data_IF_052828359383
#
_entry.id   IF_052828359383
#
_cell.length_a   1.000
_cell.length_b   1.000
_cell.length_c   1.000
_cell.angle_alpha   90.00
_cell.angle_beta   90.00
_cell.angle_gamma   90.00
#
_symmetry.space_group_name_H-M   'P 1'
#
loop_
_entity.id
_entity.type
_entity.pdbx_description
1 polymer ?
#
# COMPACT_ATOMS: atom_id res chain seq x y z
N UNK A 1 -24.71 23.85 -10.12
CA UNK A 1 -24.03 24.18 -11.29
C UNK A 1 -23.12 22.70 -11.71
N UNK A 2 -23.03 22.54 -12.80
CA UNK A 2 -22.30 21.29 -13.08
C UNK A 2 -20.77 21.68 -13.82
N UNK A 3 -20.00 21.75 -12.50
CA UNK A 3 -18.60 22.03 -13.60
C UNK A 3 -18.11 21.19 -14.23
N UNK A 4 -17.23 21.47 -15.32
CA UNK A 4 -16.72 20.36 -15.90
C UNK A 4 -15.70 19.78 -15.56
N UNK A 5 -14.99 18.81 -15.73
CA UNK A 5 -13.41 18.62 -14.72
C UNK A 5 -12.54 18.41 -15.75
N UNK A 6 -11.07 19.03 -15.11
CA UNK A 6 -10.24 18.95 -16.22
C UNK A 6 -9.79 17.71 -17.07
N UNK A 7 -9.86 17.02 -16.32
CA UNK A 7 -9.81 15.58 -16.84
C UNK A 7 -10.72 15.38 -18.12
N UNK A 8 -11.90 15.89 -17.94
CA UNK A 8 -12.63 15.50 -19.23
C UNK A 8 -12.07 16.58 -20.30
N UNK A 9 -11.85 17.78 -19.89
CA UNK A 9 -11.45 18.76 -20.99
C UNK A 9 -10.35 18.07 -21.78
N UNK A 10 -9.19 17.26 -20.74
CA UNK A 10 -8.16 16.97 -21.87
C UNK A 10 -8.41 15.94 -22.89
N UNK A 11 -9.78 14.95 -21.88
CA UNK A 11 -10.11 13.33 -23.07
C UNK A 11 -11.06 14.46 -24.15
N UNK A 12 -11.87 15.05 -23.98
CA UNK A 12 -12.86 15.18 -24.83
C UNK A 12 -12.44 16.64 -25.29
N UNK A 13 -11.44 17.85 -25.37
CA UNK A 13 -11.38 18.77 -25.87
C UNK A 13 -12.18 19.73 -26.88
N UNK A 14 -12.35 19.02 -27.87
CA UNK A 14 -13.09 19.18 -29.57
C UNK A 14 -14.59 19.47 -28.81
N UNK A 15 -14.75 18.30 -28.13
CA UNK A 15 -16.78 18.67 -27.59
C UNK A 15 -16.83 20.22 -26.71
N UNK A 16 -15.55 20.68 -26.33
CA UNK A 16 -15.69 21.96 -25.37
C UNK A 16 -15.34 23.19 -26.14
N UNK A 17 -14.09 23.06 -27.20
CA UNK A 17 -14.29 24.22 -28.27
C UNK A 17 -14.68 25.21 -28.36
N UNK A 18 -14.77 26.48 -28.49
CA UNK A 18 -14.86 27.67 -28.54
C UNK A 18 -16.53 27.61 -28.12
N UNK A 19 -17.05 27.16 -26.98
CA UNK A 19 -18.10 26.63 -25.95
C UNK A 19 -17.94 27.47 -24.70
N UNK A 20 -19.03 28.33 -24.00
CA UNK A 20 -19.13 28.31 -22.70
C UNK A 20 -18.69 27.27 -21.82
N UNK A 21 -17.93 27.09 -21.07
CA UNK A 21 -18.37 26.48 -19.73
C UNK A 21 -17.46 26.95 -18.53
N UNK A 22 -18.30 25.88 -17.25
CA UNK A 22 -17.78 26.22 -15.75
C UNK A 22 -17.18 25.23 -15.62
N UNK A 23 -15.81 25.55 -14.67
CA UNK A 23 -14.74 24.57 -14.12
C UNK A 23 -14.57 25.36 -12.71
N UNK A 24 -14.29 24.52 -11.72
CA UNK A 24 -13.72 24.79 -10.46
C UNK A 24 -12.73 23.79 -9.74
N UNK A 25 -11.93 24.86 -9.47
CA UNK A 25 -10.38 23.63 -8.41
C UNK A 25 -9.88 24.75 -7.75
N UNK A 26 -8.69 24.77 -7.54
CA UNK A 26 -7.60 25.50 -6.13
C UNK A 26 -6.77 25.68 -7.30
N UNK A 27 -6.23 27.26 -7.37
CA UNK A 27 -4.89 27.64 -7.70
C UNK A 27 -3.84 27.14 -7.36
N UNK A 28 -3.27 26.93 -8.45
CA UNK A 28 -1.21 26.65 -8.44
C UNK A 28 -0.77 27.81 -8.69
N UNK A 29 -0.97 28.80 -9.96
CA UNK A 29 -0.33 30.29 -9.74
C UNK A 29 -1.25 31.11 -9.91
N UNK A 30 -0.95 32.27 -9.68
CA UNK A 30 -1.87 33.31 -9.80
C UNK A 30 -0.88 34.64 -10.63
N UNK A 31 -0.86 35.13 -11.75
CA UNK A 31 0.05 36.38 -12.23
C UNK A 31 -0.44 37.27 -12.92
N UNK A 32 -0.65 38.16 -12.48
CA UNK A 32 -1.41 39.38 -13.08
C UNK A 32 -0.57 40.33 -13.75
N UNK A 33 -1.21 41.03 -14.65
CA UNK A 33 -0.67 42.47 -14.96
C UNK A 33 -1.27 43.60 -14.69
N UNK A 34 -1.55 44.91 -15.42
CA UNK A 34 -2.93 46.09 -15.02
C UNK A 34 -3.89 45.78 -15.62
N UNK A 35 -3.84 44.44 -16.93
CA UNK A 35 -5.27 44.76 -17.84
C UNK A 35 -5.34 43.42 -18.33
N UNK A 36 -4.61 41.99 -17.40
CA UNK A 36 -5.42 41.09 -17.63
C UNK A 36 -4.07 39.69 -16.81
N UNK A 37 -4.53 38.84 -16.30
CA UNK A 37 -3.82 37.87 -15.66
C UNK A 37 -3.88 36.55 -16.04
N UNK A 38 -3.00 35.66 -15.43
CA UNK A 38 -2.78 33.67 -15.61
C UNK A 38 -3.91 33.41 -14.58
N UNK A 39 -4.26 32.41 -14.09
CA UNK A 39 -4.52 31.86 -13.02
C UNK A 39 -4.16 30.11 -13.48
N UNK A 40 -3.55 29.25 -13.00
CA UNK A 40 -3.13 27.91 -13.29
C UNK A 40 -4.08 27.37 -12.14
N UNK A 41 -5.06 26.64 -12.57
CA UNK A 41 -5.78 25.43 -11.69
C UNK A 41 -5.90 24.22 -11.58
N UNK A 42 -5.65 23.61 -10.71
CA UNK A 42 -5.89 21.80 -10.72
C UNK A 42 -7.18 21.74 -9.73
N UNK A 43 -8.38 20.71 -10.65
CA UNK A 43 -9.35 20.40 -9.93
C UNK A 43 -8.97 18.78 -9.10
N UNK A 44 -7.77 18.43 -8.84
CA UNK A 44 -7.66 17.01 -8.30
C UNK A 44 -8.30 16.27 -9.37
N UNK A 45 -8.58 15.90 -10.44
CA UNK A 45 -9.21 15.04 -11.29
C UNK A 45 -7.99 14.29 -12.34
N UNK A 46 -7.08 15.70 -13.03
CA UNK A 46 -5.79 14.71 -13.13
C UNK A 46 -4.88 15.25 -12.69
N UNK A 47 -3.37 15.05 -13.86
CA UNK A 47 -2.36 15.35 -13.11
C UNK A 47 -2.40 17.01 -13.92
N UNK A 48 -2.91 16.85 -14.56
CA UNK A 48 -2.80 17.98 -15.63
C UNK A 48 -3.44 19.37 -14.86
N UNK A 49 -2.88 20.45 -15.46
CA UNK A 49 -3.95 21.72 -14.77
C UNK A 49 -4.40 22.92 -16.12
N UNK A 50 -4.83 23.46 -15.26
CA UNK A 50 -5.68 24.50 -16.46
C UNK A 50 -5.51 25.53 -16.38
N UNK A 51 -4.74 26.23 -17.87
CA UNK A 51 -4.57 28.11 -17.72
C UNK A 51 -5.93 28.84 -18.02
N UNK A 52 -6.34 30.13 -17.23
CA UNK A 52 -7.75 30.43 -17.19
C UNK A 52 -7.30 31.80 -17.38
N UNK A 53 -7.24 32.73 -18.25
CA UNK A 53 -6.86 34.20 -18.58
C UNK A 53 -7.88 35.23 -18.38
N UNK A 54 -8.13 36.21 -17.67
CA UNK A 54 -8.79 36.81 -16.93
C UNK A 54 -8.55 38.52 -17.17
N UNK A 55 -9.00 39.54 -17.51
CA UNK A 55 -9.28 40.81 -18.05
C UNK A 55 -10.09 41.98 -16.99
N UNK A 56 -9.08 43.31 -16.96
CA UNK A 56 -10.22 43.96 -16.48
C UNK A 56 -11.21 44.86 -16.17
N UNK A 57 -11.98 44.05 -17.15
CA UNK A 57 -13.53 44.16 -17.90
C UNK A 57 -14.28 43.48 -16.43
N UNK A 58 -13.39 42.38 -15.99
CA UNK A 58 -14.14 41.82 -15.00
C UNK A 58 -14.32 42.86 -13.54
N UNK A 59 -15.67 42.60 -13.29
CA UNK A 59 -15.98 43.28 -11.83
C UNK A 59 -14.85 43.27 -10.84
N UNK A 60 -14.97 41.85 -10.68
CA UNK A 60 -13.86 41.63 -9.38
C UNK A 60 -12.35 41.70 -10.01
N UNK A 61 -12.09 42.25 -10.92
CA UNK A 61 -10.28 41.73 -11.73
C UNK A 61 -9.45 42.07 -10.07
N UNK A 62 -9.80 43.12 -9.54
CA UNK A 62 -9.09 43.71 -8.32
C UNK A 62 -8.55 42.59 -7.53
N UNK A 63 -9.69 41.87 -7.16
CA UNK A 63 -9.93 40.78 -6.07
C UNK A 63 -9.35 39.02 -6.73
N UNK A 64 -9.33 39.18 -7.82
CA UNK A 64 -9.11 37.71 -8.57
C UNK A 64 -7.83 38.35 -8.53
N UNK A 65 -6.51 39.01 -8.94
CA UNK A 65 -5.47 39.61 -9.16
C UNK A 65 -5.11 39.12 -8.06
N UNK A 66 -5.18 39.80 -7.03
CA UNK A 66 -4.57 39.25 -5.44
C UNK A 66 -4.70 37.72 -4.93
N UNK A 67 -5.48 36.88 -5.59
CA UNK A 67 -5.27 35.92 -4.69
C UNK A 67 -4.25 34.56 -4.69
N UNK A 68 -4.04 34.32 -3.66
CA UNK A 68 -3.17 33.43 -2.98
C UNK A 68 -3.22 32.38 -3.80
N UNK A 69 -1.83 31.17 -3.79
CA UNK A 69 -2.08 29.92 -4.07
C UNK A 69 -2.66 29.23 -3.02
N UNK A 70 -3.67 28.14 -3.66
CA UNK A 70 -4.44 27.37 -2.40
C UNK A 70 -6.05 27.86 -2.52
N UNK A 71 -6.25 29.19 -3.23
CA UNK A 71 -7.55 29.46 -3.41
C UNK A 71 -8.55 28.85 -4.02
N UNK A 72 -9.69 28.51 -3.86
CA UNK A 72 -10.51 28.11 -4.52
C UNK A 72 -11.56 29.14 -5.17
N UNK A 73 -11.81 28.60 -6.45
CA UNK A 73 -12.64 29.41 -7.43
C UNK A 73 -13.56 28.26 -8.50
N UNK A 74 -14.35 29.16 -8.99
CA UNK A 74 -15.52 28.57 -9.86
C UNK A 74 -15.19 29.78 -10.68
N UNK A 75 -15.22 29.07 -12.46
CA UNK A 75 -14.47 29.81 -13.34
C UNK A 75 -15.32 29.93 -14.63
N UNK A 76 -16.44 30.48 -15.32
CA UNK A 76 -17.01 30.32 -16.22
C UNK A 76 -16.94 31.19 -17.57
N UNK A 77 -16.04 30.41 -18.19
CA UNK A 77 -15.78 31.12 -19.85
C UNK A 77 -15.79 30.55 -21.15
N UNK A 78 -14.71 30.99 -21.67
CA UNK A 78 -14.69 30.27 -23.48
C UNK A 78 -13.82 29.27 -23.33
N UNK A 79 -13.73 28.24 -23.75
CA UNK A 79 -12.43 27.30 -23.88
C UNK A 79 -11.65 27.53 -24.99
N UNK A 80 -10.33 28.00 -25.37
CA UNK A 80 -9.35 28.50 -26.38
C UNK A 80 -8.97 27.38 -26.80
N UNK A 81 -8.51 26.89 -28.14
CA UNK A 81 -7.22 26.65 -28.22
C UNK A 81 -5.95 27.84 -28.91
N UNK A 82 -5.07 26.66 -27.79
CA UNK A 82 -3.65 27.87 -27.97
C UNK A 82 -2.61 26.83 -28.62
N UNK A 83 -2.69 26.02 -29.92
CA UNK A 83 -1.60 25.24 -30.63
C UNK A 83 -0.26 25.97 -30.25
N UNK A 84 -0.41 27.32 -30.23
CA UNK A 84 1.47 27.72 -30.43
C UNK A 84 1.74 28.08 -28.84
N UNK A 85 1.27 27.49 -27.52
CA UNK A 85 1.56 27.47 -26.07
C UNK A 85 1.68 25.92 -26.20
N UNK A 86 2.49 26.26 -24.62
CA UNK A 86 2.88 25.19 -24.25
C UNK A 86 1.69 23.73 -23.54
N UNK A 87 0.83 24.43 -23.12
CA UNK A 87 -0.81 24.02 -23.07
C UNK A 87 -1.39 23.72 -24.53
N UNK A 88 -2.69 22.48 -24.43
CA UNK A 88 -3.41 23.11 -25.61
C UNK A 88 -4.27 23.91 -25.99
N UNK A 89 -4.79 24.52 -24.53
CA UNK A 89 -5.89 25.04 -24.72
C UNK A 89 -6.13 25.54 -23.80
N UNK A 90 -6.80 27.03 -23.22
CA UNK A 90 -7.21 27.62 -22.28
C UNK A 90 -8.27 28.50 -21.61
N UNK A 91 -8.70 28.87 -21.14
CA UNK A 91 -10.08 29.55 -21.02
C UNK A 91 -9.83 30.58 -20.68
N UNK A 92 -10.67 31.32 -21.99
CA UNK A 92 -11.05 32.79 -21.54
C UNK A 92 -12.19 33.45 -20.53
N UNK A 93 -11.80 33.45 -19.45
CA UNK A 93 -12.51 33.71 -18.26
C UNK A 93 -13.49 35.22 -18.21
N UNK A 94 -14.83 34.93 -18.55
CA UNK A 94 -16.20 35.83 -18.29
C UNK A 94 -16.51 36.24 -16.64
N UNK A 95 -16.31 35.75 -16.02
CA UNK A 95 -16.50 35.21 -14.71
C UNK A 95 -15.45 34.34 -13.58
N UNK A 96 -15.25 34.87 -12.58
CA UNK A 96 -14.38 34.09 -11.54
C UNK A 96 -15.06 34.60 -10.40
N UNK A 97 -16.07 33.52 -9.68
CA UNK A 97 -16.45 32.93 -8.31
C UNK A 97 -15.42 32.92 -7.41
N UNK A 98 -14.69 33.38 -6.57
CA UNK A 98 -13.77 33.01 -5.29
C UNK A 98 -14.66 32.67 -4.30
N UNK A 99 -14.84 31.19 -3.76
CA UNK A 99 -15.17 30.21 -3.15
C UNK A 99 -14.86 30.82 -1.86
N UNK A 100 -13.36 30.19 -1.54
CA UNK A 100 -12.47 30.37 -0.81
C UNK A 100 -11.12 31.15 -0.97
N UNK A 101 -10.58 32.41 0.16
CA UNK A 101 -9.48 32.64 -0.04
C UNK A 101 -8.30 31.89 0.19
N UNK A 102 -7.04 32.22 0.19
CA UNK A 102 -6.29 31.54 0.54
C UNK A 102 -5.02 32.76 1.72
N UNK A 103 -4.91 32.12 2.63
CA UNK A 103 -4.20 32.72 3.91
C UNK A 103 -3.15 33.37 3.21
N UNK A 104 -2.08 33.98 3.62
CA UNK A 104 -0.97 34.35 3.07
C UNK A 104 0.16 33.70 3.12
N UNK A 105 0.25 33.09 4.43
CA UNK A 105 0.56 31.71 5.07
C UNK A 105 0.49 30.59 5.12
N UNK A 106 0.03 30.71 3.64
CA UNK A 106 -0.34 28.90 3.08
C UNK A 106 0.86 28.37 2.65
N UNK A 107 0.98 26.87 3.30
CA UNK A 107 2.44 26.38 3.90
C UNK A 107 3.38 25.97 2.51
N UNK A 108 2.23 25.36 1.20
CA UNK A 108 2.52 25.16 0.02
C UNK A 108 2.86 26.27 -0.79
N UNK A 109 3.79 26.93 -0.60
CA UNK A 109 4.00 28.07 -1.66
C UNK A 109 4.59 27.31 -2.88
N UNK A 110 4.99 28.13 -4.22
CA UNK A 110 5.47 27.90 -5.71
C UNK A 110 7.39 27.67 -5.29
N UNK A 111 7.65 26.83 -4.28
CA UNK A 111 9.20 26.12 -4.27
C UNK A 111 9.02 24.31 -4.02
N UNK A 112 10.11 24.24 -4.04
CA UNK A 112 10.60 22.57 -3.77
C UNK A 112 10.08 22.38 -2.60
N UNK A 113 9.45 21.65 -1.92
CA UNK A 113 9.46 20.90 -0.54
C UNK A 113 9.72 19.60 -0.15
N UNK A 114 10.83 19.44 0.83
CA UNK A 114 10.83 18.41 1.21
C UNK A 114 9.88 17.17 1.65
N UNK A 115 10.60 16.03 1.64
CA UNK A 115 9.03 15.43 2.27
C UNK A 115 9.06 14.83 3.00
N UNK A 116 10.36 15.24 4.88
CA UNK A 116 10.06 15.72 6.24
C UNK A 116 9.31 16.79 6.28
N UNK A 117 9.23 18.03 5.51
CA UNK A 117 8.22 18.90 5.40
C UNK A 117 7.28 18.33 5.44
N UNK A 118 6.65 17.91 4.40
CA UNK A 118 5.65 17.51 4.07
C UNK A 118 4.70 15.95 4.38
N UNK A 119 5.62 15.49 5.22
CA UNK A 119 5.02 14.83 6.30
C UNK A 119 4.88 15.21 8.25
N UNK A 120 4.84 16.56 8.11
CA UNK A 120 4.81 17.66 9.10
C UNK A 120 3.39 18.30 9.04
N UNK A 121 2.59 18.11 7.64
CA UNK A 121 1.52 18.92 7.30
C UNK A 121 0.98 18.12 6.26
N UNK A 122 0.53 16.22 6.96
CA UNK A 122 -0.07 15.50 6.15
C UNK A 122 -1.43 15.76 5.45
N UNK A 123 -1.96 16.41 6.18
CA UNK A 123 -3.48 17.01 5.74
C UNK A 123 -3.59 18.03 4.55
N UNK A 124 -2.05 18.64 4.19
CA UNK A 124 -1.91 19.59 3.00
C UNK A 124 -1.35 19.03 2.00
N UNK A 125 -0.13 17.91 2.15
CA UNK A 125 0.71 17.52 1.08
C UNK A 125 0.22 16.80 0.14
N UNK A 126 -1.61 16.11 -0.01
CA UNK A 126 -2.62 15.80 -0.89
C UNK A 126 -2.10 17.41 -2.05
N UNK A 127 -2.02 18.43 -1.74
CA UNK A 127 -1.88 19.32 -2.66
C UNK A 127 -0.91 19.38 -3.86
N UNK A 128 0.48 18.34 -3.37
CA UNK A 128 1.61 18.43 -4.20
C UNK A 128 1.29 17.22 -5.17
N UNK A 129 1.91 17.84 -5.87
CA UNK A 129 2.38 16.82 -7.74
C UNK A 129 2.20 15.57 -6.98
N UNK A 130 3.49 15.25 -6.02
CA UNK A 130 4.02 14.16 -5.69
C UNK A 130 2.96 13.22 -5.29
N UNK A 131 2.46 13.77 -4.37
CA UNK A 131 1.53 12.91 -3.61
C UNK A 131 -0.06 12.79 -4.02
N UNK A 132 -0.36 14.08 -5.08
CA UNK A 132 -1.60 13.60 -5.88
C UNK A 132 -1.01 12.00 -6.72
N UNK A 133 0.41 12.24 -7.29
CA UNK A 133 0.62 11.10 -7.99
C UNK A 133 0.59 9.73 -7.24
N UNK A 134 0.70 10.03 -6.05
CA UNK A 134 1.24 8.53 -5.15
C UNK A 134 -0.46 7.86 -4.61
N UNK A 135 -1.50 8.88 -4.14
CA UNK A 135 -2.78 8.52 -3.89
C UNK A 135 -3.62 8.20 -5.05
N UNK A 136 -3.29 8.78 -5.93
CA UNK A 136 -4.14 8.28 -7.50
C UNK A 136 -3.59 6.72 -7.73
N UNK A 137 -1.94 6.46 -7.74
CA UNK A 137 -1.89 5.62 -8.44
C UNK A 137 -2.11 4.46 -7.03
N UNK A 138 -2.07 4.55 -5.68
CA UNK A 138 -2.62 4.03 -4.31
C UNK A 138 -3.95 3.50 -4.59
N UNK A 139 -4.71 4.10 -4.80
CA UNK A 139 -6.37 4.33 -5.76
C UNK A 139 -6.52 2.86 -6.23
N UNK A 140 -5.60 3.22 -7.82
CA UNK A 140 -5.39 2.43 -8.85
C UNK A 140 -5.33 0.49 -8.54
N UNK A 141 -3.89 0.74 -7.95
CA UNK A 141 -3.51 -0.10 -7.13
C UNK A 141 -4.61 -1.43 -6.22
N UNK A 142 -5.23 -0.77 -5.57
CA UNK A 142 -5.93 -1.05 -4.96
C UNK A 142 -7.20 -1.33 -5.46
N UNK A 143 -7.61 -0.77 -6.35
CA UNK A 143 -8.75 -1.34 -7.81
C UNK A 143 -8.16 -2.88 -8.24
N UNK A 144 -6.98 -2.58 -8.95
CA UNK A 144 -6.62 -3.23 -9.34
C UNK A 144 -6.08 -4.69 -8.84
N UNK A 145 -6.18 -4.88 -7.40
CA UNK A 145 -6.02 -5.78 -6.79
C UNK A 145 -7.37 -6.65 -6.42
N UNK A 146 -8.52 -5.86 -6.73
CA UNK A 146 -9.67 -6.39 -6.03
C UNK A 146 -10.05 -7.10 -7.37
N UNK A 147 -9.96 -6.12 -8.84
CA UNK A 147 -10.37 -6.93 -9.94
C UNK A 147 -9.97 -8.44 -10.00
N UNK A 148 -8.45 -8.22 -9.83
CA UNK A 148 -7.41 -9.62 -10.30
C UNK A 148 -8.30 -10.63 -9.33
N UNK A 149 -8.80 -10.62 -8.04
CA UNK A 149 -9.35 -11.96 -7.84
C UNK A 149 -10.46 -12.02 -7.60
N UNK A 150 -11.89 -11.11 -7.88
CA UNK A 150 -13.01 -10.92 -8.31
C UNK A 150 -12.87 -12.02 -9.72
N UNK A 151 -12.07 -11.36 -10.66
CA UNK A 151 -12.19 -12.16 -11.99
C UNK A 151 -11.90 -13.17 -12.07
N UNK A 152 -11.14 -13.49 -11.03
CA UNK A 152 -10.49 -14.97 -10.74
C UNK A 152 -11.76 -16.07 -9.81
N UNK A 153 -12.73 -15.40 -9.55
CA UNK A 153 -13.88 -15.74 -9.00
C UNK A 153 -13.38 -15.95 -7.39
N UNK A 154 -12.53 -15.22 -6.30
CA UNK A 154 -12.18 -14.93 -5.20
C UNK A 154 -13.07 -14.54 -4.42
N UNK A 155 -13.78 -14.79 -3.09
CA UNK A 155 -14.68 -14.04 -2.39
C UNK A 155 -13.89 -13.29 -1.96
N UNK A 156 -14.30 -11.86 -1.57
CA UNK A 156 -13.67 -10.84 -0.56
C UNK A 156 -14.23 -10.89 0.62
N UNK A 157 -13.55 -11.63 1.80
CA UNK A 157 -14.10 -11.66 3.34
C UNK A 157 -13.52 -10.74 4.21
N UNK A 158 -14.29 -10.30 4.96
CA UNK A 158 -14.03 -9.20 6.24
C UNK A 158 -13.78 -10.21 7.05
N UNK A 159 -12.00 -9.84 7.38
CA UNK A 159 -12.27 -10.81 8.92
C UNK A 159 -11.82 -10.13 10.37
N UNK A 160 -12.14 -10.05 11.42
CA UNK A 160 -12.49 -9.61 12.17
C UNK A 160 -10.65 -8.75 12.15
N UNK A 161 -10.96 -7.11 13.04
CA UNK A 161 -9.75 -6.23 13.20
C UNK A 161 -9.10 -6.29 15.00
N UNK A 162 -10.62 -6.79 15.57
CA UNK A 162 -10.28 -6.83 17.17
C UNK A 162 -10.13 -8.20 16.93
N UNK A 163 -9.61 -9.06 18.11
CA UNK A 163 -9.45 -10.81 18.03
C UNK A 163 -8.65 -10.92 19.41
N UNK A 164 -8.81 -12.11 19.97
CA UNK A 164 -8.39 -13.01 20.81
C UNK A 164 -7.20 -13.70 20.71
N UNK A 165 -6.91 -13.74 19.54
CA UNK A 165 -5.96 -14.81 19.09
C UNK A 165 -4.62 -13.88 18.11
N UNK A 166 -3.43 -14.37 18.03
CA UNK A 166 -2.33 -13.90 18.33
C UNK A 166 -2.13 -14.60 16.78
N UNK A 167 -2.16 -14.34 15.52
CA UNK A 167 -1.60 -14.99 14.14
C UNK A 167 -0.04 -15.84 14.09
N UNK A 168 0.43 -14.49 14.54
CA UNK A 168 1.71 -15.05 14.29
C UNK A 168 2.44 -15.92 15.45
N UNK A 169 1.85 -15.41 16.53
CA UNK A 169 2.00 -16.35 18.04
C UNK A 169 3.39 -15.46 18.57
N UNK A 170 4.05 -14.70 18.37
CA UNK A 170 5.00 -13.56 18.75
C UNK A 170 4.84 -12.69 18.59
N UNK A 171 3.42 -12.00 18.07
CA UNK A 171 3.11 -10.20 17.83
C UNK A 171 3.16 -8.74 18.70
N UNK A 172 3.57 -8.61 18.69
CA UNK A 172 3.43 -7.57 19.62
C UNK A 172 2.07 -6.36 19.06
N UNK A 173 1.34 -6.35 19.63
CA UNK A 173 -0.03 -5.94 19.58
C UNK A 173 -0.77 -4.86 20.32
N UNK A 174 -1.71 -4.37 19.88
CA UNK A 174 -2.30 -3.45 19.96
C UNK A 174 -3.77 -3.82 21.15
N UNK A 175 -3.39 -3.59 22.76
CA UNK A 175 -4.62 -4.00 23.12
C UNK A 175 -5.58 -3.14 22.88
N UNK A 176 -6.79 -3.82 23.23
CA UNK A 176 -7.75 -2.98 22.87
C UNK A 176 -8.79 -3.06 24.71
N UNK A 177 -8.94 -1.97 25.01
CA UNK A 177 -9.90 -2.09 26.31
C UNK A 177 -10.29 -1.08 26.29
N UNK A 178 -11.69 -0.76 27.29
CA UNK A 178 -12.38 0.36 27.33
C UNK A 178 -12.38 0.30 29.02
N UNK A 179 -11.58 -0.62 29.40
CA UNK A 179 -11.41 -0.52 31.11
C UNK A 179 -10.67 1.22 31.93
N UNK A 180 -10.83 1.51 32.18
CA UNK A 180 -10.10 2.83 33.26
C UNK A 180 -8.44 2.52 33.65
N UNK A 181 -7.88 3.08 32.82
CA UNK A 181 -6.24 2.85 33.38
C UNK A 181 -6.02 3.05 34.55
N UNK A 182 -6.51 3.90 34.89
CA UNK A 182 -6.12 4.51 36.89
C UNK A 182 -6.79 3.37 37.42
N UNK A 183 -7.82 2.74 37.54
CA UNK A 183 -8.56 1.74 38.38
C UNK A 183 -8.93 0.98 37.24
N UNK A 184 -7.94 0.00 37.19
CA UNK A 184 -8.19 -1.51 36.75
C UNK A 184 -8.48 -2.59 37.11
N UNK A 185 -9.60 -2.83 36.98
CA UNK A 185 -10.11 -4.30 38.32
C UNK A 185 -8.92 -5.63 37.82
N UNK A 186 -8.95 -6.25 39.38
CA UNK A 186 -8.12 -6.85 39.51
C UNK A 186 -8.96 -8.49 39.99
N UNK A 187 -8.13 -9.37 39.35
CA UNK A 187 -8.83 -10.71 40.10
C UNK A 187 -7.82 -10.97 41.83
N UNK A 188 -8.29 -11.80 42.55
CA UNK A 188 -7.81 -12.29 43.57
C UNK A 188 -6.05 -12.41 43.85
N UNK A 189 -5.71 -13.02 43.18
CA UNK A 189 -4.51 -13.07 42.53
C UNK A 189 -3.81 -11.70 42.06
N UNK A 190 -4.35 -10.70 41.79
CA UNK A 190 -3.76 -9.06 41.69
C UNK A 190 -3.41 -9.23 40.28
N UNK A 191 -3.85 -10.06 39.58
CA UNK A 191 -4.09 -10.17 38.07
C UNK A 191 -4.88 -8.81 37.27
N UNK A 192 -5.00 -8.50 35.98
CA UNK A 192 -6.22 -8.00 35.63
C UNK A 192 -7.44 -8.73 35.14
N UNK A 193 -8.18 -8.32 35.19
CA UNK A 193 -9.61 -9.31 35.26
C UNK A 193 -10.47 -8.72 34.13
N UNK A 194 -9.74 -9.16 32.97
CA UNK A 194 -10.95 -9.32 31.90
C UNK A 194 -12.06 -9.56 31.93
N UNK A 195 -12.63 -10.29 32.78
CA UNK A 195 -13.93 -10.76 32.85
C UNK A 195 -14.98 -9.52 32.95
N UNK A 196 -14.30 -7.96 33.43
CA UNK A 196 -15.00 -7.13 33.52
C UNK A 196 -14.95 -5.82 32.02
N UNK A 197 -14.06 -6.26 31.45
CA UNK A 197 -13.88 -5.66 30.06
C UNK A 197 -15.26 -5.49 29.13
N UNK A 198 -15.19 -5.22 27.98
CA UNK A 198 -16.18 -5.16 27.07
C UNK A 198 -16.51 -6.39 26.26
N UNK A 199 -15.53 -7.16 26.04
CA UNK A 199 -15.41 -8.50 25.40
C UNK A 199 -15.35 -9.46 26.63
N UNK A 200 -15.48 -8.99 27.70
CA UNK A 200 -15.40 -10.36 28.61
C UNK A 200 -14.23 -11.20 28.75
N UNK A 201 -12.99 -10.75 27.94
CA UNK A 201 -11.62 -11.51 27.80
C UNK A 201 -10.64 -10.36 27.20
N UNK A 202 -9.08 -10.46 27.59
CA UNK A 202 -8.41 -10.16 26.93
C UNK A 202 -8.18 -10.08 25.00
N UNK A 203 -8.19 -8.79 24.53
CA UNK A 203 -8.73 -8.30 23.26
C UNK A 203 -7.56 -7.70 22.79
N UNK A 204 -7.11 -7.52 21.32
CA UNK A 204 -6.11 -6.71 20.77
C UNK A 204 -6.65 -6.30 19.48
N UNK A 205 -5.98 -5.34 18.35
CA UNK A 205 -5.97 -5.04 17.13
C UNK A 205 -5.39 -6.80 16.66
N UNK A 206 -5.48 -6.81 15.51
CA UNK A 206 -5.14 -7.72 14.90
C UNK A 206 -3.89 -7.71 14.02
N UNK A 207 -2.95 -8.60 13.59
CA UNK A 207 -1.65 -8.41 12.76
C UNK A 207 -1.79 -9.44 11.87
N UNK A 208 -2.39 -10.10 11.39
CA UNK A 208 -3.24 -10.69 10.35
C UNK A 208 -4.30 -11.43 10.50
N UNK A 209 -5.11 -11.64 9.02
CA UNK A 209 -6.42 -11.63 8.70
C UNK A 209 -6.49 -13.39 8.21
N UNK A 210 -5.53 -14.33 8.41
CA UNK A 210 -4.89 -15.77 7.98
C UNK A 210 -5.76 -16.18 8.17
N UNK A 211 -5.50 -16.31 9.69
CA UNK A 211 -6.31 -17.35 10.68
C UNK A 211 -7.63 -17.42 10.23
N UNK A 212 -8.40 -16.25 10.12
CA UNK A 212 -9.83 -16.44 9.64
C UNK A 212 -10.26 -16.41 8.71
N UNK A 213 -9.58 -15.81 7.75
CA UNK A 213 -9.57 -16.27 6.33
C UNK A 213 -9.42 -17.79 6.19
N UNK A 214 -8.48 -18.45 6.48
CA UNK A 214 -8.41 -20.06 6.19
C UNK A 214 -9.55 -20.86 6.75
N UNK A 215 -10.55 -20.21 7.58
CA UNK A 215 -11.64 -20.72 7.72
C UNK A 215 -12.80 -20.84 6.63
N UNK A 216 -12.99 -19.50 6.38
CA UNK A 216 -13.70 -18.84 5.27
C UNK A 216 -13.01 -19.81 3.42
N UNK A 217 -11.69 -20.11 3.69
CA UNK A 217 -11.23 -20.94 2.32
C UNK A 217 -11.72 -22.30 2.66
N UNK A 218 -11.88 -22.86 3.30
CA UNK A 218 -12.43 -24.20 3.62
C UNK A 218 -14.01 -24.06 3.46
N UNK A 219 -14.86 -23.40 3.22
CA UNK A 219 -16.24 -22.97 2.22
C UNK A 219 -16.26 -22.95 1.37
N UNK A 220 -15.65 -21.26 1.10
CA UNK A 220 -15.97 -20.54 -0.45
C UNK A 220 -14.52 -21.33 -1.71
N UNK A 221 -13.62 -22.26 -0.78
CA UNK A 221 -12.25 -22.60 -1.80
C UNK A 221 -11.39 -21.47 -1.91
N UNK A 222 -11.78 -20.67 -2.39
CA UNK A 222 -10.74 -19.25 -3.00
C UNK A 222 -11.18 -18.09 -2.55
N UNK A 223 -10.79 -17.38 -1.35
CA UNK A 223 -10.76 -16.42 -0.66
C UNK A 223 -9.62 -15.21 -0.38
N UNK A 224 -9.97 -13.91 -0.67
CA UNK A 224 -9.04 -13.20 -0.06
C UNK A 224 -9.65 -11.83 1.01
N UNK A 225 -8.52 -11.41 1.70
CA UNK A 225 -8.89 -10.43 2.88
C UNK A 225 -7.84 -9.25 2.12
N UNK A 226 -8.66 -7.93 2.10
CA UNK A 226 -7.57 -6.55 1.91
C UNK A 226 -8.23 -6.00 3.12
N UNK A 227 -7.44 -5.35 4.25
CA UNK A 227 -8.14 -4.68 4.97
C UNK A 227 -6.50 -4.58 6.27
N UNK A 228 -6.80 -3.79 7.18
CA UNK A 228 -5.84 -2.88 8.18
C UNK A 228 -5.51 -3.77 8.97
N UNK A 229 -4.04 -3.63 9.40
CA UNK A 229 -3.76 -5.00 10.53
C UNK A 229 -2.26 -3.87 11.06
N UNK A 230 -2.14 -4.37 12.41
CA UNK A 230 -1.56 -3.25 13.03
C UNK A 230 -0.38 -4.09 13.79
N UNK A 231 1.22 -3.63 14.15
CA UNK A 231 2.30 -4.33 14.67
C UNK A 231 2.18 -2.96 15.60
N UNK A 232 2.64 -3.48 16.95
CA UNK A 232 3.08 -2.29 17.86
C UNK A 232 4.51 -2.43 18.42
N UNK A 233 5.25 -2.62 17.15
CA UNK A 233 7.04 -3.51 16.93
C UNK A 233 7.51 -1.71 17.45
N UNK A 234 8.61 -1.74 18.30
CA UNK A 234 9.57 -0.24 18.18
C UNK A 234 10.04 -0.42 17.21
N UNK A 235 10.05 -0.36 16.11
CA UNK A 235 10.70 -0.19 14.69
C UNK A 235 10.29 1.33 13.88
N UNK A 236 11.55 1.75 13.86
CA UNK A 236 11.76 3.56 13.50
C UNK A 236 12.58 3.29 11.84
N UNK A 237 12.11 2.09 10.77
CA UNK A 237 12.70 2.19 9.76
C UNK A 237 11.63 2.89 8.87
N UNK A 238 12.20 2.69 7.49
CA UNK A 238 11.26 3.51 6.67
C UNK A 238 10.84 2.20 6.01
N UNK A 239 10.34 1.09 6.55
CA UNK A 239 9.57 0.18 5.74
C UNK A 239 8.47 -0.26 6.85
N UNK A 240 8.58 -0.51 8.67
CA UNK A 240 7.28 -0.06 9.16
C UNK A 240 6.27 0.84 9.27
N UNK A 241 5.56 1.03 9.45
CA UNK A 241 3.83 1.46 9.87
C UNK A 241 3.26 0.91 11.41
N UNK A 242 3.26 1.06 11.92
CA UNK A 242 1.96 0.74 13.20
C UNK A 242 0.93 -0.10 12.75
N UNK A 243 0.19 0.56 11.56
CA UNK A 243 -1.16 0.71 10.90
C UNK A 243 -0.53 0.80 8.95
N UNK A 244 -1.19 -0.49 8.94
CA UNK A 244 -0.74 -0.93 7.49
C UNK A 244 -2.49 -2.23 6.79
N UNK A 245 -2.00 -2.07 5.78
CA UNK A 245 -2.95 -3.18 4.74
C UNK A 245 -2.09 -4.07 4.21
N UNK A 246 -3.17 -4.85 4.37
CA UNK A 246 -2.38 -7.05 4.13
C UNK A 246 -3.66 -7.39 3.04
N UNK A 247 -2.95 -7.80 1.80
CA UNK A 247 -4.22 -8.66 1.26
C UNK A 247 -3.37 -9.81 1.30
N UNK A 248 -4.78 -10.64 1.77
CA UNK A 248 -4.26 -12.03 2.20
C UNK A 248 -5.33 -13.10 1.28
N UNK A 249 -4.84 -13.18 -0.02
CA UNK A 249 -5.51 -14.71 0.18
C UNK A 249 -5.15 -16.09 0.51
N UNK A 250 -6.24 -16.85 0.52
CA UNK A 250 -6.08 -18.50 0.66
C UNK A 250 -6.88 -19.34 -0.10
N UNK A 251 -6.55 -20.39 0.00
CA UNK A 251 -7.01 -21.15 -1.34
C UNK A 251 -6.88 -22.64 -0.79
N UNK A 252 -8.03 -23.54 -0.64
CA UNK A 252 -8.24 -24.63 -0.66
C UNK A 252 -8.10 -25.60 -1.51
N UNK A 253 -7.15 -26.87 -1.42
CA UNK A 253 -6.66 -27.77 -2.84
C UNK A 253 -5.74 -26.89 -3.51
N UNK A 254 -4.87 -26.03 -2.87
CA UNK A 254 -3.69 -25.69 -3.93
C UNK A 254 -2.48 -26.09 -2.59
N UNK A 255 -1.31 -26.22 -3.35
CA UNK A 255 0.03 -26.06 -2.79
C UNK A 255 0.77 -25.07 -3.19
N UNK A 256 2.24 -25.36 -2.70
CA UNK A 256 3.02 -24.03 -2.35
C UNK A 256 3.15 -24.19 -4.03
N UNK A 257 3.38 -24.62 -4.97
CA UNK A 257 3.25 -24.48 -6.81
C UNK A 257 2.10 -22.92 -6.97
N UNK A 258 0.83 -23.42 -6.71
CA UNK A 258 -0.20 -23.01 -7.25
C UNK A 258 -0.15 -21.12 -6.48
N UNK A 259 0.23 -21.42 -5.06
CA UNK A 259 0.59 -20.25 -4.53
C UNK A 259 1.52 -19.29 -5.00
N UNK A 260 2.35 -19.86 -5.53
CA UNK A 260 3.41 -18.83 -6.67
C UNK A 260 3.04 -18.80 -7.40
N UNK A 261 2.36 -19.08 -8.48
CA UNK A 261 1.53 -18.53 -9.56
C UNK A 261 0.49 -17.91 -9.47
N UNK A 262 -0.14 -17.62 -8.29
CA UNK A 262 -1.28 -16.54 -8.12
C UNK A 262 -0.68 -15.21 -7.60
N UNK A 263 0.88 -15.96 -6.67
CA UNK A 263 1.68 -14.19 -6.70
C UNK A 263 2.01 -14.02 -7.74
N UNK A 264 2.61 -13.98 -8.58
CA UNK A 264 4.05 -14.19 -9.77
C UNK A 264 2.05 -13.36 -10.86
N UNK A 265 1.23 -14.10 -11.14
CA UNK A 265 0.05 -13.72 -11.65
C UNK A 265 -0.47 -12.00 -10.95
N UNK A 266 -0.62 -12.18 -9.64
CA UNK A 266 -1.27 -10.67 -9.14
C UNK A 266 -0.48 -9.59 -9.47
N UNK A 267 1.29 -9.94 -9.42
CA UNK A 267 1.76 -8.71 -9.01
C UNK A 267 2.45 -8.71 -10.38
N UNK A 268 2.04 -9.26 -11.57
CA UNK A 268 2.27 -8.79 -13.16
C UNK A 268 0.97 -7.78 -13.11
N UNK A 269 -0.21 -8.52 -13.11
CA UNK A 269 -1.27 -7.49 -13.62
C UNK A 269 -1.40 -6.71 -12.70
N UNK A 270 -1.03 -6.40 -11.71
CA UNK A 270 -0.86 -5.08 -10.60
C UNK A 270 -0.17 -4.00 -11.48
N UNK A 271 1.28 -4.39 -11.70
CA UNK A 271 1.63 -3.68 -12.48
C UNK A 271 1.52 -3.43 -13.62
N UNK A 272 0.55 -3.66 -14.74
CA UNK A 272 0.24 -3.83 -15.98
C UNK A 272 -0.65 -2.98 -15.79
N UNK A 273 -1.70 -2.53 -14.59
CA UNK A 273 -2.57 -2.64 -14.87
C UNK A 273 -2.40 -0.82 -14.03
N UNK A 274 -1.60 -0.47 -13.38
CA UNK A 274 -1.42 1.00 -13.33
C UNK A 274 -0.21 1.56 -14.45
N UNK A 275 0.78 0.84 -15.34
CA UNK A 275 1.17 1.38 -16.00
C UNK A 275 0.29 1.32 -17.14
N UNK A 276 -0.85 1.20 -17.79
CA UNK A 276 -1.72 1.43 -18.78
C UNK A 276 -2.54 2.36 -18.10
N UNK A 277 -2.82 2.44 -16.85
CA UNK A 277 -4.14 3.76 -16.12
C UNK A 277 -3.42 5.05 -15.61
N UNK A 278 -2.34 4.56 -15.15
CA UNK A 278 -1.56 6.02 -15.22
C UNK A 278 -0.22 6.44 -15.49
N UNK A 279 -0.54 6.04 -16.97
CA UNK A 279 1.19 6.52 -17.53
C UNK A 279 1.95 7.82 -17.05
N UNK A 280 1.06 8.46 -17.32
CA UNK A 280 1.67 10.20 -16.51
C UNK A 280 2.25 10.06 -15.03
N UNK A 281 1.02 9.88 -14.15
CA UNK A 281 1.77 9.31 -12.87
C UNK A 281 3.06 8.98 -12.85
N UNK A 282 2.94 7.69 -13.66
CA UNK A 282 4.34 6.60 -13.61
C UNK A 282 5.66 7.47 -14.36
N UNK A 283 5.26 8.32 -15.35
CA UNK A 283 6.15 8.74 -15.86
C UNK A 283 6.83 9.81 -15.18
N UNK A 284 6.03 10.48 -14.03
CA UNK A 284 6.78 11.57 -13.54
C UNK A 284 7.14 11.16 -12.19
N UNK A 285 7.19 9.49 -11.59
CA UNK A 285 7.53 9.37 -10.58
C UNK A 285 9.06 9.10 -11.47
N UNK A 286 8.86 8.19 -12.24
CA UNK A 286 10.13 7.82 -13.30
C UNK A 286 11.56 9.14 -13.73
N UNK A 287 10.50 10.15 -13.36
CA UNK A 287 11.50 11.14 -13.65
C UNK A 287 12.32 11.77 -12.78
N UNK A 288 11.32 12.16 -11.67
CA UNK A 288 11.19 13.13 -10.56
C UNK A 288 11.56 12.23 -9.34
N UNK A 289 11.67 10.92 -8.69
CA UNK A 289 11.20 10.77 -7.47
C UNK A 289 12.44 8.94 -7.69
N UNK A 290 11.84 8.06 -8.93
CA UNK A 290 12.76 7.01 -9.16
C UNK A 290 13.53 6.62 -10.53
N UNK A 291 15.26 7.32 -10.64
CA UNK A 291 15.30 7.12 -12.26
C UNK A 291 15.66 6.06 -12.46
N UNK A 292 14.36 5.03 -13.49
CA UNK A 292 14.81 3.56 -14.07
C UNK A 292 13.77 2.87 -13.46
N UNK A 293 12.75 3.29 -12.33
CA UNK A 293 11.69 2.43 -12.47
C UNK A 293 11.07 2.22 -13.22
N UNK A 294 10.79 2.13 -14.37
CA UNK A 294 9.49 1.95 -15.85
C UNK A 294 10.58 0.92 -16.12
N UNK A 295 11.92 0.86 -16.14
CA UNK A 295 12.16 -0.36 -17.08
C UNK A 295 12.59 -0.97 -15.62
N UNK A 296 12.71 -1.11 -14.21
CA UNK A 296 12.26 -2.59 -13.20
C UNK A 296 10.94 -2.62 -13.43
N UNK A 297 10.22 -2.43 -13.23
CA UNK A 297 8.79 -2.32 -13.95
C UNK A 297 8.52 -3.63 -14.96
N UNK A 298 9.17 -2.95 -16.23
CA UNK A 298 8.97 -4.15 -17.40
C UNK A 298 9.65 -4.73 -17.29
N UNK A 299 10.87 -5.28 -16.42
CA UNK A 299 11.56 -6.25 -16.23
C UNK A 299 11.08 -6.93 -15.40
N UNK A 300 9.87 -6.96 -14.82
CA UNK A 300 9.15 -7.64 -14.00
C UNK A 300 8.23 -8.38 -14.68
N UNK A 301 7.40 -7.40 -15.74
CA UNK A 301 6.43 -8.12 -16.50
C UNK A 301 7.17 -8.44 -17.53
N UNK A 302 8.39 -8.52 -18.12
CA UNK A 302 9.34 -9.38 -18.82
C UNK A 302 9.37 -11.01 -18.78
N UNK A 303 10.09 -10.76 -17.34
CA UNK A 303 10.27 -12.04 -16.96
C UNK A 303 9.59 -12.88 -16.21
N UNK A 304 9.89 -14.49 -16.16
CA UNK A 304 9.59 -15.69 -15.71
C UNK A 304 9.89 -15.36 -14.34
N UNK A 305 9.80 -15.67 -12.70
CA UNK A 305 10.13 -15.88 -11.87
C UNK A 305 11.22 -16.79 -11.89
N UNK A 306 11.87 -16.58 -11.40
CA UNK A 306 12.81 -17.74 -10.54
C UNK A 306 12.93 -18.36 -9.48
N UNK A 307 13.16 -19.81 -9.03
CA UNK A 307 12.82 -20.55 -7.90
C UNK A 307 14.24 -20.80 -7.21
N UNK A 308 14.43 -20.68 -5.98
CA UNK A 308 15.53 -21.34 -5.34
C UNK A 308 14.99 -21.64 -3.87
N UNK A 309 15.74 -22.69 -3.51
CA UNK A 309 15.19 -22.99 -2.05
C UNK A 309 16.60 -22.11 -1.35
N UNK A 310 16.26 -21.58 0.10
CA UNK A 310 16.44 -21.15 1.09
C UNK A 310 18.14 -21.99 1.39
N UNK A 311 18.13 -22.88 1.32
CA UNK A 311 19.45 -23.70 1.66
C UNK A 311 20.57 -23.18 0.20
N UNK A 312 19.85 -23.68 -0.66
CA UNK A 312 20.73 -23.02 -2.02
C UNK A 312 20.76 -21.33 -2.05
N UNK A 313 19.99 -20.93 -1.42
CA UNK A 313 20.04 -19.33 -1.68
C UNK A 313 21.57 -18.97 -0.92
N UNK A 314 21.33 -19.49 0.68
CA UNK A 314 22.34 -19.38 1.55
C UNK A 314 23.86 -20.06 1.25
N UNK A 315 24.16 -20.97 0.63
CA UNK A 315 25.30 -21.41 -0.29
C UNK A 315 25.58 -20.10 -1.27
N UNK A 316 24.79 -19.58 -1.76
CA UNK A 316 24.97 -18.55 -3.26
C UNK A 316 26.00 -17.31 -2.29
N UNK A 317 24.93 -17.12 -0.84
CA UNK A 317 25.33 -15.76 -0.21
C UNK A 317 26.47 -15.63 0.74
N UNK A 318 26.98 -17.12 1.01
CA UNK A 318 27.70 -17.68 1.74
C UNK A 318 29.21 -17.41 0.55
N UNK A 319 29.44 -17.23 -0.29
CA UNK A 319 30.10 -17.34 -1.35
C UNK A 319 30.61 -15.54 -1.58
N UNK A 320 30.03 -14.50 -0.66
CA UNK A 320 29.53 -13.56 -1.30
C UNK A 320 29.90 -12.95 0.36
N UNK A 321 29.88 -13.50 1.38
CA UNK A 321 29.52 -13.26 2.59
C UNK A 321 30.09 -12.00 3.59
N UNK A 322 31.83 -11.91 2.36
CA UNK A 322 33.00 -10.93 3.77
C UNK A 322 31.95 -9.39 3.18
N UNK A 323 31.62 -9.11 2.01
CA UNK A 323 30.69 -8.37 1.63
C UNK A 323 29.51 -7.51 2.24
N UNK A 324 28.68 -8.56 3.19
CA UNK A 324 27.91 -8.46 3.72
C UNK A 324 27.87 -7.59 4.95
N UNK A 325 26.80 -6.63 5.04
CA UNK A 325 27.38 -6.03 6.83
C UNK A 325 26.72 -7.34 7.76
N UNK A 326 25.40 -7.97 7.59
CA UNK A 326 25.17 -9.34 8.29
C UNK A 326 25.58 -10.29 7.99
N UNK A 327 26.40 -10.79 8.14
CA UNK A 327 27.08 -12.34 7.90
C UNK A 327 25.69 -13.39 7.80
N UNK A 328 25.96 -14.30 6.66
CA UNK A 328 24.74 -15.51 6.19
C UNK A 328 25.02 -16.81 7.08
N UNK A 329 24.25 -17.62 7.77
CA UNK A 329 24.99 -18.70 7.86
C UNK A 329 23.11 -19.58 7.86
N UNK A 330 23.32 -21.10 7.63
CA UNK A 330 22.20 -21.89 7.48
C UNK A 330 21.46 -21.57 8.66
N UNK A 331 19.89 -21.36 8.72
CA UNK A 331 19.19 -20.93 9.86
C UNK A 331 18.86 -19.07 10.28
N UNK A 332 19.29 -18.90 9.90
CA UNK A 332 19.47 -16.77 9.74
C UNK A 332 18.17 -16.48 9.00
N UNK A 333 17.76 -15.33 9.56
CA UNK A 333 16.66 -14.24 8.22
C UNK A 333 17.52 -13.56 7.46
N UNK A 334 16.72 -13.77 6.13
CA UNK A 334 17.54 -13.06 5.50
C UNK A 334 17.35 -11.53 5.52
N UNK A 335 18.44 -10.68 5.56
CA UNK A 335 18.22 -9.04 5.30
C UNK A 335 18.26 -8.66 4.00
N UNK A 336 17.73 -7.61 4.14
CA UNK A 336 16.98 -6.44 2.60
C UNK A 336 18.69 -6.56 1.68
N UNK A 337 19.69 -6.55 2.32
CA UNK A 337 21.03 -6.69 1.68
C UNK A 337 21.21 -8.16 0.80
N UNK A 338 21.04 -9.02 1.02
CA UNK A 338 20.97 -10.54 0.73
C UNK A 338 19.56 -10.64 -0.18
N UNK A 339 19.23 -10.80 0.00
CA UNK A 339 17.72 -10.62 -0.51
C UNK A 339 17.77 -9.58 -1.94
N UNK A 340 18.63 -8.57 -2.29
CA UNK A 340 18.99 -7.77 -3.68
C UNK A 340 19.63 -8.31 -3.94
N UNK A 341 20.92 -8.80 -3.21
CA UNK A 341 21.96 -9.52 -4.13
C UNK A 341 21.31 -10.42 -5.09
N UNK A 342 20.46 -11.01 -3.99
CA UNK A 342 19.97 -12.31 -5.24
C UNK A 342 19.50 -11.92 -6.10
N UNK A 343 18.06 -11.17 -6.18
CA UNK A 343 17.50 -10.41 -7.29
C UNK A 343 18.49 -9.84 -8.17
N UNK A 344 18.92 -8.68 -7.87
CA UNK A 344 19.82 -7.77 -8.67
C UNK A 344 21.17 -8.38 -8.98
N UNK A 345 22.37 -9.34 -7.97
CA UNK A 345 23.36 -9.50 -8.69
C UNK A 345 23.24 -10.61 -9.43
N UNK A 346 22.77 -11.89 -8.86
CA UNK A 346 22.96 -13.14 -9.21
C UNK A 346 21.87 -13.67 -10.04
N UNK A 347 20.73 -13.59 -9.82
CA UNK A 347 19.54 -13.89 -11.07
C UNK A 347 18.48 -13.14 -11.97
N UNK A 348 19.24 -11.83 -11.62
CA UNK A 348 18.63 -10.38 -11.94
C UNK A 348 17.35 -10.25 -13.10
N UNK A 349 16.63 -10.79 -11.66
CA UNK A 349 14.95 -10.78 -12.22
C UNK A 349 14.29 -11.18 -11.21
N UNK A 350 12.97 -11.02 -10.36
CA UNK A 350 11.89 -11.71 -9.48
C UNK A 350 12.36 -13.02 -9.38
N UNK A 351 12.52 -13.24 -8.02
CA UNK A 351 12.37 -14.91 -7.45
C UNK A 351 11.55 -15.17 -6.45
N UNK A 352 11.57 -16.61 -6.37
CA UNK A 352 10.75 -17.38 -5.08
C UNK A 352 11.96 -17.83 -4.16
N UNK A 353 12.17 -17.52 -3.19
CA UNK A 353 12.94 -18.50 -2.00
C UNK A 353 12.03 -19.26 -1.25
N UNK A 354 12.11 -20.47 -1.25
CA UNK A 354 11.14 -21.70 -1.02
C UNK A 354 11.92 -22.54 0.61
N UNK A 355 11.29 -23.24 1.06
CA UNK A 355 11.93 -24.40 1.98
C UNK A 355 12.39 -23.83 3.09
N UNK A 356 12.17 -22.72 3.27
CA UNK A 356 12.67 -22.07 4.80
C UNK A 356 12.85 -22.91 6.48
N UNK A 357 14.02 -22.26 6.97
CA UNK A 357 13.82 -23.32 8.26
C UNK A 357 12.77 -23.33 9.44
N UNK A 358 12.41 -24.17 10.07
CA UNK A 358 11.22 -24.16 11.05
C UNK A 358 11.31 -23.45 11.62
N UNK A 359 12.50 -23.61 12.60
CA UNK A 359 12.93 -21.91 13.17
C UNK A 359 12.46 -21.09 13.33
N UNK A 360 12.65 -20.04 11.56
CA UNK A 360 12.55 -19.00 11.77
C UNK A 360 11.11 -18.17 10.87
N UNK A 361 10.03 -19.86 10.87
CA UNK A 361 8.94 -19.27 10.17
C UNK A 361 7.63 -19.70 11.12
N UNK A 362 6.56 -19.56 10.72
CA UNK A 362 5.12 -19.22 11.82
C UNK A 362 4.89 -20.83 12.15
N UNK A 363 4.22 -21.03 12.99
CA UNK A 363 3.75 -22.08 13.40
C UNK A 363 2.85 -23.01 12.56
N UNK A 364 2.13 -22.28 11.52
CA UNK A 364 0.76 -22.89 11.10
C UNK A 364 1.45 -23.10 9.54
N UNK A 365 2.69 -23.44 9.10
CA UNK A 365 3.71 -23.41 8.35
C UNK A 365 3.56 -25.18 7.82
N UNK A 366 3.64 -25.80 6.64
CA UNK A 366 3.50 -27.53 6.37
C UNK A 366 5.14 -27.26 6.85
N UNK A 367 5.09 -28.22 7.49
CA UNK A 367 6.47 -29.39 7.82
C UNK A 367 6.33 -30.23 6.56
N UNK A 368 7.80 -30.00 6.20
CA UNK A 368 8.52 -30.42 4.82
C UNK A 368 8.67 -32.06 5.39
N UNK A 369 9.13 -33.28 4.38
CA UNK A 369 9.24 -34.08 5.31
C UNK A 369 11.17 -34.44 5.83
N UNK A 370 11.46 -33.44 5.43
CA UNK A 370 13.14 -33.48 6.13
C UNK A 370 13.11 -33.44 7.67
N UNK A 371 11.90 -32.88 7.89
CA UNK A 371 11.12 -32.76 9.61
C UNK A 371 12.27 -31.11 10.39
N UNK A 372 12.45 -30.41 9.09
CA UNK A 372 13.61 -29.07 9.65
C UNK A 372 12.93 -27.96 8.70
N UNK A 373 12.45 -28.34 7.37
CA UNK A 373 12.02 -26.79 7.14
C UNK A 373 10.69 -27.14 6.74
N UNK A 374 10.04 -25.72 6.22
CA UNK A 374 8.53 -25.85 6.05
C UNK A 374 8.35 -25.59 4.67
N UNK A 375 7.06 -25.82 3.93
CA UNK A 375 6.71 -25.55 2.56
C UNK A 375 6.60 -23.72 2.53
N UNK A 376 7.35 -22.77 2.98
CA UNK A 376 7.05 -21.08 2.91
C UNK A 376 7.55 -21.00 1.53
N UNK A 377 7.41 -19.77 1.56
CA UNK A 377 7.80 -18.89 0.05
C UNK A 377 7.92 -17.50 0.33
N UNK A 378 9.12 -16.88 -0.07
CA UNK A 378 9.23 -15.06 0.17
C UNK A 378 9.31 -14.83 -1.46
N UNK A 379 8.66 -14.20 -1.94
CA UNK A 379 8.80 -13.61 -3.71
C UNK A 379 9.44 -11.99 -3.15
N UNK A 380 10.72 -11.93 -4.11
CA UNK A 380 12.01 -11.45 -3.93
C UNK A 380 12.19 -10.56 -4.93
N UNK A 381 12.16 -9.24 -4.97
CA UNK A 381 12.03 -8.09 -6.71
C UNK A 381 12.87 -7.45 -6.30
N UNK A 382 13.53 -7.12 -7.36
CA UNK A 382 14.64 -6.18 -7.60
C UNK A 382 14.44 -4.67 -7.18
N UNK A 383 14.93 -4.47 -6.18
CA UNK A 383 15.24 -3.04 -5.66
C UNK A 383 14.54 -2.73 -4.25
N UNK A 384 13.59 -3.60 -3.46
CA UNK A 384 13.00 -3.79 -2.23
C UNK A 384 13.33 -4.90 -1.32
N UNK A 385 13.85 -6.02 -2.53
CA UNK A 385 13.76 -7.52 -1.68
C UNK A 385 11.91 -8.04 -1.71
N UNK A 386 11.95 -8.80 -0.59
CA UNK A 386 10.47 -9.18 -0.23
C UNK A 386 9.35 -8.40 -0.20
N UNK A 387 8.39 -8.57 -1.09
CA UNK A 387 7.53 -7.93 -1.09
C UNK A 387 6.12 -9.26 -1.18
N UNK A 388 6.56 -9.82 -1.20
CA UNK A 388 4.99 -10.99 -1.24
C UNK A 388 5.41 -12.46 0.28
N UNK A 389 5.26 -12.77 1.43
CA UNK A 389 5.55 -13.90 1.92
C UNK A 389 4.39 -14.94 2.12
N UNK A 390 4.44 -15.83 2.00
CA UNK A 390 3.50 -17.13 2.07
C UNK A 390 3.49 -18.45 2.55
N UNK A 391 2.98 -19.15 1.80
CA UNK A 391 3.40 -20.52 2.39
C UNK A 391 2.32 -21.42 2.09
N UNK A 392 2.19 -23.07 1.63
CA UNK A 392 1.19 -23.60 1.77
C UNK A 392 0.91 -24.23 3.44
N UNK A 393 0.20 -24.51 4.00
CA UNK A 393 -0.40 -24.48 5.49
C UNK A 393 -0.64 -25.93 5.89
N UNK A 394 -0.40 -26.32 7.67
CA UNK A 394 -0.09 -27.62 7.54
C UNK A 394 -1.25 -28.05 8.10
N UNK A 395 -1.85 -29.39 7.27
CA UNK A 395 -2.97 -29.78 7.38
C UNK A 395 -3.29 -30.67 7.75
N UNK A 396 -2.62 -31.57 8.51
CA UNK A 396 -2.14 -32.60 9.22
C UNK A 396 -2.43 -31.92 10.82
N UNK A 397 -3.19 -32.49 11.85
CA UNK A 397 -3.49 -32.41 12.80
C UNK A 397 -2.31 -32.57 14.17
N UNK A 398 -2.29 -33.56 13.74
CA UNK A 398 -0.62 -33.80 14.86
C UNK A 398 0.17 -33.16 14.45
N UNK A 399 0.68 -32.94 13.49
CA UNK A 399 1.81 -32.11 12.95
C UNK A 399 1.85 -30.95 13.81
N UNK A 400 0.60 -30.08 13.52
CA UNK A 400 0.27 -28.70 13.83
C UNK A 400 0.07 -28.48 15.35
N UNK A 401 -0.43 -29.50 15.87
CA UNK A 401 -0.43 -29.50 17.53
C UNK A 401 1.13 -29.50 18.46
N UNK A 402 1.55 -30.46 17.48
CA UNK A 402 3.29 -30.30 17.92
C UNK A 402 4.32 -29.63 17.50
N UNK A 403 3.79 -28.91 16.62
CA UNK A 403 4.34 -27.65 16.46
C UNK A 403 4.45 -26.05 17.17
N UNK A 404 2.59 -26.61 17.48
CA UNK A 404 2.12 -25.18 18.53
C UNK A 404 2.79 -25.31 19.81
N UNK A 405 2.94 -26.87 20.27
CA UNK A 405 3.76 -27.28 21.60
C UNK A 405 4.97 -26.59 22.00
N UNK A 406 5.78 -27.48 20.56
CA UNK A 406 6.88 -26.49 20.63
C UNK A 406 7.21 -25.78 20.81
N UNK A 407 6.01 -24.29 20.26
CA UNK A 407 6.68 -23.40 20.68
C UNK A 407 5.61 -22.38 21.43
N UNK A 408 5.00 -23.19 22.46
CA UNK A 408 4.22 -22.99 23.86
C UNK A 408 3.04 -22.40 23.91
N UNK A 409 2.54 -22.46 22.17
CA UNK A 409 1.10 -22.12 22.60
C UNK A 409 -0.12 -23.06 22.72
N UNK A 410 -0.92 -22.40 23.36
CA UNK A 410 -1.94 -22.85 24.13
C UNK A 410 -3.13 -22.96 22.75
N UNK A 411 -3.31 -24.61 22.90
CA UNK A 411 -4.07 -24.71 21.65
C UNK A 411 -5.97 -24.02 22.25
N UNK A 412 -6.06 -23.99 23.43
CA UNK A 412 -7.20 -23.33 23.76
C UNK A 412 -7.66 -22.17 23.19
N UNK A 413 -6.71 -21.16 22.89
CA UNK A 413 -7.15 -20.06 22.18
C UNK A 413 -6.95 -20.00 20.35
N UNK A 414 -7.21 -21.33 20.08
CA UNK A 414 -6.62 -21.81 18.49
C UNK A 414 -7.85 -23.07 18.06
N UNK A 415 -8.64 -23.19 19.04
CA UNK A 415 -9.38 -24.01 18.87
C UNK A 415 -10.12 -24.47 17.59
N UNK A 416 -10.98 -23.37 17.20
CA UNK A 416 -11.65 -22.86 15.73
C UNK A 416 -10.24 -23.19 14.79
N UNK A 417 -9.52 -22.70 14.94
CA UNK A 417 -8.43 -23.01 13.93
C UNK A 417 -8.05 -24.89 13.49
N UNK A 418 -7.89 -25.25 14.62
CA UNK A 418 -7.69 -26.76 15.05
C UNK A 418 -9.06 -27.70 14.30
N UNK A 419 -10.15 -27.43 14.60
CA UNK A 419 -11.30 -27.36 14.00
C UNK A 419 -11.43 -27.39 12.14
N UNK A 420 -10.84 -26.80 11.44
CA UNK A 420 -9.98 -27.08 10.20
C UNK A 420 -9.63 -28.11 10.30
N UNK A 421 -8.91 -28.68 10.72
CA UNK A 421 -8.10 -29.91 10.60
C UNK A 421 -9.20 -30.87 11.08
N UNK A 422 -9.91 -30.95 11.78
CA UNK A 422 -10.61 -32.20 12.40
C UNK A 422 -11.62 -32.29 10.89
N UNK A 423 -12.53 -31.44 10.64
CA UNK A 423 -13.76 -31.67 9.74
C UNK A 423 -13.15 -31.25 8.58
N UNK A 424 -12.52 -32.21 7.94
CA UNK A 424 -12.85 -32.06 6.21
C UNK A 424 -11.26 -31.00 6.00
N UNK A 425 -10.20 -31.59 6.69
CA UNK A 425 -8.91 -31.16 6.25
C UNK A 425 -8.54 -31.00 4.50
N UNK A 426 -8.41 -30.32 4.08
CA UNK A 426 -7.63 -29.99 2.52
C UNK A 426 -5.89 -29.79 2.66
N UNK A 427 -5.39 -29.76 1.80
CA UNK A 427 -4.42 -29.23 1.28
C UNK A 427 -4.62 -27.47 1.22
N UNK A 428 -3.76 -26.65 2.15
CA UNK A 428 -4.28 -25.31 1.04
C UNK A 428 -3.32 -24.03 1.59
N UNK A 429 -2.89 -23.14 0.52
CA UNK A 429 -1.87 -22.70 0.96
C UNK A 429 -2.47 -20.81 0.71
N UNK A 430 -1.55 -20.17 0.96
CA UNK A 430 -1.73 -18.73 0.78
C UNK A 430 -0.69 -18.09 1.02
N UNK A 431 -0.70 -16.72 0.52
CA UNK A 431 0.20 -15.06 1.07
C UNK A 431 -0.42 -14.34 1.16
N UNK A 432 0.73 -13.24 1.98
CA UNK A 432 0.77 -12.37 2.45
C UNK A 432 1.08 -10.80 1.45
N UNK A 433 0.91 -9.85 0.87
CA UNK A 433 0.88 -8.77 0.26
C UNK A 433 0.69 -7.84 1.51
N UNK A 434 2.27 -6.74 1.88
CA UNK A 434 2.17 -5.73 2.27
C UNK A 434 1.34 -4.87 1.21
N UNK A 435 0.35 -4.00 1.16
CA UNK A 435 0.03 -3.10 0.00
C UNK A 435 0.48 -1.83 0.08
N UNK A 436 1.13 -0.92 1.09
CA UNK A 436 1.98 0.02 1.27
C UNK A 436 3.23 -0.53 0.71
N UNK A 437 3.84 -1.85 1.03
CA UNK A 437 5.63 -2.30 0.41
C UNK A 437 5.24 -1.90 -0.97
N UNK A 438 3.78 -2.51 -2.00
CA UNK A 438 3.41 -2.65 -2.70
C UNK A 438 3.35 -1.46 -3.98
N UNK A 439 2.58 -0.07 -2.97
CA UNK A 439 2.56 1.08 -3.38
C UNK A 439 3.90 1.74 -3.62
N UNK A 440 4.94 2.01 -2.18
CA UNK A 440 6.24 2.13 -2.60
C UNK A 440 7.03 1.44 -3.34
N UNK A 441 6.93 0.11 -3.99
CA UNK A 441 7.54 -0.88 -5.31
C UNK A 441 7.34 -0.23 -6.42
N UNK A 442 5.99 0.43 -6.60
CA UNK A 442 5.02 0.82 -7.90
C UNK A 442 5.58 2.23 -7.96
N UNK A 443 5.82 2.72 -7.02
CA UNK A 443 5.95 4.82 -7.07
C UNK A 443 7.10 5.08 -7.22
N UNK A 444 8.36 4.13 -6.43
CA UNK A 444 9.81 4.87 -6.05
C UNK A 444 10.27 5.37 -5.35
N UNK A 445 8.61 5.43 -4.22
CA UNK A 445 8.87 5.97 -2.89
C UNK A 445 9.83 5.29 -1.87
N UNK A 446 10.88 6.15 -1.23
CA UNK A 446 11.41 5.42 -0.80
C UNK A 446 10.96 5.06 1.13
N UNK A 447 10.25 5.54 1.18
CA UNK A 447 9.59 5.75 2.80
C UNK A 447 7.93 5.22 2.64
N UNK A 448 7.59 4.04 3.92
CA UNK A 448 6.35 3.94 4.20
C UNK A 448 5.70 4.97 4.24
N UNK A 449 5.71 5.81 5.15
CA UNK A 449 5.15 6.98 5.33
C UNK A 449 4.93 8.35 4.39
N UNK A 450 5.45 7.64 3.23
CA UNK A 450 5.12 8.87 2.02
C UNK A 450 4.14 7.98 0.84
N UNK A 451 3.46 6.99 1.25
CA UNK A 451 2.70 5.89 0.69
C UNK A 451 1.06 5.70 1.48
N UNK A 452 1.33 6.49 2.92
CA UNK A 452 0.07 6.44 3.67
C UNK A 452 -0.36 7.86 3.70
N UNK A 453 -1.83 8.34 3.53
CA UNK A 453 -2.27 9.07 3.96
C UNK A 453 -1.77 10.39 4.95
N UNK A 454 -2.19 9.33 6.11
CA UNK A 454 -2.08 9.74 7.47
C UNK A 454 -1.15 8.73 8.51
N UNK A 455 0.26 8.32 8.49
CA UNK A 455 0.92 7.38 8.57
C UNK A 455 0.81 7.12 10.23
N UNK A 456 0.60 6.47 11.17
CA UNK A 456 0.57 5.61 12.29
C UNK A 456 2.24 4.72 12.52
N UNK A 457 3.09 5.52 13.22
CA UNK A 457 4.10 5.44 13.13
C UNK A 457 4.88 5.41 14.81
N UNK A 458 5.70 4.76 15.14
CA UNK A 458 6.34 4.61 16.73
C UNK A 458 6.52 6.42 16.91
N UNK A 459 6.10 7.12 18.15
CA UNK A 459 5.83 8.74 18.42
C UNK A 459 4.86 9.62 17.29
N UNK A 460 4.80 9.05 16.62
CA UNK A 460 3.44 9.47 15.44
C UNK A 460 2.24 9.19 15.28
N UNK A 461 1.14 9.80 16.25
CA UNK A 461 -0.26 9.32 15.85
C UNK A 461 -1.04 11.45 15.73
N UNK A 462 -0.25 12.13 14.73
CA UNK A 462 -0.97 13.22 14.52
C UNK A 462 -1.61 13.12 13.14
N UNK A 463 -2.98 13.95 13.69
CA UNK A 463 -4.55 13.99 12.81
C UNK A 463 -4.90 12.40 12.82
#
# INVERSE_FOLDING_TARGET
>A
MKCITVKELYRNTESYLDKEITVAGWLRSNRGSKAFGFLVMGDGSCFQTLQIVYHDNMENFKEVSKLNVGAAVIVKGTLVATPEAKQPFEIQAEEVVVEGDSAPDYPLQKKRHSFEYLRTIPHLRARTNTFQAVFRVRSLIAYAIHQFFQERGFVYVHTPLITGSDCEGAGEMFQVTTMDLNNVPKTEEGQIDYSQDFFGKETNLTVSGQLNGETYAMAFRDIYTFGPTFRAENSNTTRHAAEFWMIEPEMAFADLEDNMEVAEAMLKYVISYVLENAPEEMNFFNQFVDKGLLDRLHGVLNSEFGHVTYTEAIEILEKNNDNFDYKVSWGCDLQTEHERYLTEQIFKRPIFVTDYPKDIKAFYMKLNEDGKTVAAMDCLVPGIGEIIGGSQREDDLEKLTGRMQELGLKEEDYGFYLDLRKYGSVRHSGFGLGFERCVMYLTGMGNIRDVIPFPRTVNNCEL
#
